data_IF_119211569312
#
_entry.id   IF_119211569312
#
_cell.length_a   1.000
_cell.length_b   1.000
_cell.length_c   1.000
_cell.angle_alpha   90.00
_cell.angle_beta   90.00
_cell.angle_gamma   90.00
#
_symmetry.space_group_name_H-M   'P 1'
#
loop_
_entity.id
_entity.type
_entity.pdbx_description
1 polymer ?
#
# COMPACT_ATOMS: atom_id res chain seq x y z
N UNK A 1 3.29 3.64 -40.30
CA UNK A 1 4.26 2.45 -39.60
C UNK A 1 4.77 2.40 -38.27
N UNK A 2 3.66 3.32 -37.41
CA UNK A 2 4.15 3.95 -36.12
C UNK A 2 3.08 3.03 -34.93
N UNK A 3 1.78 2.27 -35.10
CA UNK A 3 1.39 2.12 -34.54
C UNK A 3 1.28 0.35 -34.10
N UNK A 4 1.88 -0.18 -35.55
CA UNK A 4 2.76 -1.93 -34.91
C UNK A 4 3.72 -1.76 -33.44
N UNK A 5 4.51 -1.03 -33.14
CA UNK A 5 5.52 -0.84 -32.46
C UNK A 5 4.55 -0.33 -30.62
N UNK A 6 3.50 -0.11 -30.84
CA UNK A 6 2.37 -0.06 -29.68
C UNK A 6 1.58 -1.21 -29.56
N UNK A 7 1.57 -2.36 -29.70
CA UNK A 7 0.78 -3.53 -29.42
C UNK A 7 1.29 -4.39 -28.80
N UNK A 8 1.26 -5.50 -27.62
CA UNK A 8 1.55 -6.37 -27.21
C UNK A 8 1.35 -7.70 -28.16
N UNK A 9 2.59 -8.16 -28.31
CA UNK A 9 3.04 -9.12 -29.59
C UNK A 9 3.62 -10.09 -28.66
N UNK A 10 3.21 -11.79 -29.03
CA UNK A 10 4.14 -12.57 -28.49
C UNK A 10 4.43 -13.24 -30.47
N UNK A 11 5.91 -13.37 -30.23
CA UNK A 11 6.37 -14.06 -31.33
C UNK A 11 5.99 -15.37 -31.89
N UNK A 12 5.97 -16.11 -32.79
CA UNK A 12 5.38 -17.44 -33.06
C UNK A 12 6.81 -18.66 -32.32
N UNK A 13 7.75 -18.05 -31.84
CA UNK A 13 9.15 -18.59 -30.89
C UNK A 13 8.87 -18.93 -29.32
N UNK A 14 7.49 -17.80 -29.20
CA UNK A 14 6.87 -18.13 -28.03
C UNK A 14 8.08 -16.65 -27.10
N UNK A 15 9.06 -15.85 -27.98
CA UNK A 15 9.47 -14.85 -27.61
C UNK A 15 8.51 -13.40 -27.35
N UNK A 16 8.15 -12.40 -26.46
CA UNK A 16 8.03 -11.37 -26.36
C UNK A 16 8.14 -10.40 -27.51
N UNK A 17 7.37 -9.70 -27.75
CA UNK A 17 7.45 -8.41 -28.93
C UNK A 17 8.29 -7.44 -28.05
N UNK A 18 8.91 -6.23 -28.88
CA UNK A 18 9.72 -5.56 -27.76
C UNK A 18 8.43 -4.71 -26.84
N UNK A 19 7.66 -4.19 -27.71
CA UNK A 19 6.76 -3.63 -26.82
C UNK A 19 6.29 -4.09 -25.57
N UNK A 20 5.64 -5.21 -25.86
CA UNK A 20 5.33 -6.16 -24.91
C UNK A 20 6.54 -6.53 -23.77
N UNK A 21 8.15 -6.70 -24.19
CA UNK A 21 8.93 -6.91 -23.31
C UNK A 21 9.68 -5.49 -22.46
N UNK A 22 9.44 -4.14 -23.05
CA UNK A 22 9.23 -3.14 -21.99
C UNK A 22 8.07 -3.24 -21.71
N UNK A 23 6.96 -3.47 -21.63
CA UNK A 23 6.08 -2.82 -20.60
C UNK A 23 6.20 -4.29 -19.56
N UNK A 24 6.54 -5.98 -19.68
CA UNK A 24 7.04 -6.80 -18.69
C UNK A 24 8.30 -6.37 -18.12
N UNK A 25 9.02 -5.49 -18.46
CA UNK A 25 10.44 -4.84 -17.64
C UNK A 25 10.67 -3.10 -18.30
N UNK A 26 9.98 -2.20 -17.56
CA UNK A 26 10.10 -1.38 -17.59
C UNK A 26 11.57 -0.40 -17.59
N UNK A 27 12.53 0.18 -18.03
CA UNK A 27 13.09 0.56 -17.91
C UNK A 27 13.33 1.67 -17.26
N UNK A 28 12.39 2.07 -16.21
CA UNK A 28 12.08 3.32 -15.79
C UNK A 28 12.43 3.00 -14.44
N UNK A 29 13.40 4.03 -13.51
CA UNK A 29 14.00 3.75 -11.95
C UNK A 29 12.71 5.28 -10.85
N UNK A 30 11.30 3.67 -10.50
CA UNK A 30 10.81 4.66 -9.92
C UNK A 30 11.48 5.03 -8.63
N UNK A 31 11.12 5.84 -8.54
CA UNK A 31 11.35 6.53 -6.78
C UNK A 31 10.31 7.53 -5.77
N UNK A 32 9.83 6.04 -5.07
CA UNK A 32 8.73 7.06 -3.97
C UNK A 32 8.79 7.67 -3.08
N UNK A 33 8.61 8.29 -2.78
CA UNK A 33 8.74 9.24 -1.69
C UNK A 33 7.62 9.18 -0.19
N UNK A 34 7.62 8.74 0.54
CA UNK A 34 7.03 9.02 2.00
C UNK A 34 6.87 10.02 2.84
N UNK A 35 5.44 10.76 2.98
CA UNK A 35 5.80 12.02 4.06
C UNK A 35 4.75 11.24 5.12
N UNK A 36 5.00 11.17 6.13
CA UNK A 36 3.84 10.64 7.18
C UNK A 36 3.49 12.31 7.95
N UNK A 37 2.50 11.91 8.45
CA UNK A 37 1.82 12.88 9.66
C UNK A 37 1.70 12.31 11.06
N UNK A 38 2.54 13.11 11.68
CA UNK A 38 3.30 12.53 13.30
C UNK A 38 2.04 13.47 14.33
N UNK A 39 1.22 12.17 14.98
CA UNK A 39 0.45 13.25 15.74
C UNK A 39 0.85 13.64 16.84
N UNK A 40 0.93 14.79 17.56
CA UNK A 40 1.52 15.04 18.50
C UNK A 40 0.48 15.26 19.91
N UNK A 41 -0.58 15.23 19.61
CA UNK A 41 -1.76 14.84 20.69
C UNK A 41 -2.72 13.94 20.87
N UNK A 42 -2.62 12.57 20.95
CA UNK A 42 -3.27 11.61 20.92
C UNK A 42 -4.02 11.35 21.84
N UNK A 43 -3.75 11.18 23.33
CA UNK A 43 -4.47 11.68 24.43
C UNK A 43 -5.22 13.09 24.34
N UNK A 44 -5.26 13.77 23.82
CA UNK A 44 -6.20 15.00 24.04
C UNK A 44 -7.49 14.84 23.03
N UNK A 45 -7.03 14.25 21.98
CA UNK A 45 -7.69 13.63 20.85
C UNK A 45 -9.08 12.28 21.65
N UNK A 46 -8.27 11.73 22.21
CA UNK A 46 -9.13 10.23 22.62
C UNK A 46 -10.19 11.08 23.74
N UNK A 47 -9.11 11.27 24.96
CA UNK A 47 -10.10 11.69 26.42
C UNK A 47 -10.60 13.18 26.30
N UNK A 48 -10.37 13.83 25.73
CA UNK A 48 -10.93 15.32 25.68
C UNK A 48 -11.91 16.01 24.20
N UNK A 49 -11.43 15.19 22.91
CA UNK A 49 -11.66 15.42 22.08
C UNK A 49 -11.37 16.65 20.95
N UNK A 50 -9.78 16.92 21.32
CA UNK A 50 -9.17 17.98 20.72
C UNK A 50 -8.97 17.58 19.37
N UNK A 51 -8.83 18.95 18.94
CA UNK A 51 -8.81 19.03 17.20
C UNK A 51 -7.55 18.14 17.02
N UNK A 52 -6.88 17.09 15.78
CA UNK A 52 -5.56 16.41 16.09
C UNK A 52 -4.51 17.57 15.40
N UNK A 53 -3.08 17.84 16.29
CA UNK A 53 -1.97 18.37 15.75
C UNK A 53 -1.19 17.84 15.05
N UNK A 54 -0.98 17.63 13.60
CA UNK A 54 -0.43 17.17 12.78
C UNK A 54 0.66 17.97 12.14
N UNK A 55 2.20 17.37 12.67
CA UNK A 55 3.54 17.37 12.13
C UNK A 55 3.99 16.46 10.74
N UNK A 56 4.33 16.76 9.82
CA UNK A 56 4.70 16.09 8.47
C UNK A 56 6.02 15.66 9.15
N UNK A 57 6.69 14.32 8.44
CA UNK A 57 7.37 14.38 8.75
C UNK A 57 8.41 14.33 7.15
N UNK A 58 9.81 14.67 7.03
CA UNK A 58 10.39 14.96 5.93
C UNK A 58 10.36 13.68 5.46
N UNK A 59 11.17 13.27 3.75
CA UNK A 59 10.68 12.78 2.76
C UNK A 59 11.55 10.92 3.11
N UNK A 60 10.88 9.73 3.30
CA UNK A 60 11.30 8.29 3.27
C UNK A 60 11.51 7.69 1.66
N UNK A 61 12.45 7.57 0.94
CA UNK A 61 12.52 6.98 -0.68
C UNK A 61 12.53 5.30 -0.32
N UNK A 62 11.92 5.00 -1.22
CA UNK A 62 12.21 3.60 -1.34
C UNK A 62 12.60 3.47 -3.19
N UNK A 63 13.45 2.57 -3.74
CA UNK A 63 13.38 2.41 -5.20
C UNK A 63 12.02 1.23 -5.38
N UNK A 64 10.76 1.51 -6.50
CA UNK A 64 9.86 0.34 -6.58
C UNK A 64 10.40 0.04 -8.03
N UNK A 65 10.66 -1.22 -7.63
CA UNK A 65 11.12 -2.01 -9.31
C UNK A 65 9.41 -2.70 -9.59
N UNK A 66 9.62 -3.00 -10.94
CA UNK A 66 7.89 -3.66 -11.42
C UNK A 66 8.45 -4.95 -12.68
N UNK A 67 7.98 -6.23 -12.67
CA UNK A 67 8.39 -7.27 -13.34
C UNK A 67 7.02 -7.88 -13.87
N UNK A 68 6.17 -8.06 -14.66
CA UNK A 68 5.55 -8.72 -15.21
C UNK A 68 5.38 -9.86 -15.39
N UNK A 69 5.01 -11.19 -14.80
CA UNK A 69 5.11 -12.42 -14.92
C UNK A 69 4.43 -13.01 -15.23
N UNK A 70 4.63 -14.70 -15.66
CA UNK A 70 3.34 -15.33 -16.11
C UNK A 70 2.47 -15.19 -17.42
N UNK A 71 3.19 -14.43 -18.29
CA UNK A 71 2.60 -13.91 -18.85
C UNK A 71 1.92 -14.78 -20.29
N UNK A 72 0.23 -14.71 -20.41
CA UNK A 72 -0.62 -15.29 -21.09
C UNK A 72 -1.21 -14.50 -22.19
N UNK A 73 -1.16 -14.84 -23.46
CA UNK A 73 -1.92 -14.18 -24.27
C UNK A 73 -3.41 -15.11 -24.44
N UNK A 74 -4.71 -14.18 -24.63
CA UNK A 74 -5.78 -14.75 -25.09
C UNK A 74 -5.69 -15.70 -26.60
N UNK A 75 -6.38 -16.39 -26.69
CA UNK A 75 -6.60 -17.35 -28.03
C UNK A 75 -6.68 -16.32 -29.39
N UNK A 76 -7.85 -15.35 -28.85
CA UNK A 76 -8.08 -14.16 -29.75
C UNK A 76 -6.99 -13.36 -30.01
N UNK A 77 -6.05 -13.08 -28.82
CA UNK A 77 -5.20 -11.89 -29.39
C UNK A 77 -5.25 -11.30 -28.92
N UNK A 78 -6.37 -10.92 -28.07
CA UNK A 78 -6.54 -9.47 -28.02
C UNK A 78 -6.91 -9.12 -26.31
N UNK A 79 -6.24 -10.03 -25.60
CA UNK A 79 -5.82 -9.65 -24.13
C UNK A 79 -4.71 -10.46 -23.57
N UNK A 80 -4.07 -9.83 -22.81
CA UNK A 80 -3.18 -10.44 -22.06
C UNK A 80 -3.18 -10.61 -20.77
N UNK A 81 -2.83 -11.84 -19.86
CA UNK A 81 -2.99 -11.87 -18.62
C UNK A 81 -1.53 -11.86 -18.22
N UNK A 82 -1.25 -11.28 -16.97
CA UNK A 82 0.28 -11.04 -16.25
C UNK A 82 -0.23 -10.97 -14.83
N UNK A 83 1.30 -11.46 -14.12
CA UNK A 83 1.16 -10.94 -12.91
C UNK A 83 2.35 -9.81 -12.63
N UNK A 84 1.64 -8.59 -11.85
CA UNK A 84 2.85 -7.67 -11.76
C UNK A 84 3.56 -8.23 -10.39
N UNK A 85 4.69 -8.51 -10.31
CA UNK A 85 5.92 -8.11 -9.48
C UNK A 85 6.53 -7.30 -9.15
N UNK A 86 6.01 -6.44 -7.47
CA UNK A 86 6.33 -5.01 -7.23
C UNK A 86 7.81 -5.82 -6.18
N UNK A 87 8.47 -4.69 -5.82
CA UNK A 87 9.96 -4.91 -5.31
C UNK A 87 10.16 -3.49 -5.05
N UNK A 88 10.27 -3.45 -3.72
CA UNK A 88 10.47 -2.23 -3.08
C UNK A 88 11.96 -2.29 -2.09
N UNK A 89 13.16 -1.48 -2.62
CA UNK A 89 14.06 -1.54 -1.94
C UNK A 89 14.58 -0.33 -1.47
N UNK A 90 14.55 0.58 -0.05
CA UNK A 90 14.91 1.63 0.85
C UNK A 90 16.35 2.29 0.14
N UNK A 91 15.93 3.53 -0.62
CA UNK A 91 16.74 4.30 -1.22
C UNK A 91 17.44 5.33 -0.20
N UNK A 92 18.76 5.63 0.49
CA UNK A 92 19.20 6.44 1.59
C UNK A 92 19.40 7.60 0.46
N UNK A 93 20.07 7.28 -0.37
CA UNK A 93 20.05 8.87 -0.97
C UNK A 93 19.00 9.76 -1.28
N UNK A 94 17.97 9.17 -1.48
CA UNK A 94 16.89 10.04 -1.75
C UNK A 94 16.07 10.47 -0.60
N UNK A 95 16.12 9.49 0.84
CA UNK A 95 15.82 9.62 1.66
C UNK A 95 16.34 11.23 2.62
N UNK A 96 15.52 11.49 3.61
CA UNK A 96 15.87 13.03 4.00
C UNK A 96 17.91 12.47 5.09
N UNK A 97 18.66 13.29 4.79
CA UNK A 97 19.97 12.76 5.51
C UNK A 97 19.75 12.26 7.29
N UNK A 98 18.68 13.32 7.94
CA UNK A 98 18.50 13.32 9.16
C UNK A 98 17.73 12.48 9.41
N UNK A 99 16.86 11.63 8.65
CA UNK A 99 15.98 10.81 8.78
C UNK A 99 16.32 8.99 9.35
N UNK A 100 16.04 8.52 9.77
CA UNK A 100 15.88 6.79 10.03
C UNK A 100 14.70 6.45 9.82
N UNK A 101 14.74 4.96 9.22
CA UNK A 101 14.37 4.21 9.29
C UNK A 101 13.59 3.60 10.47
N UNK A 102 14.25 4.02 11.45
CA UNK A 102 14.00 3.69 12.90
C UNK A 102 13.24 4.37 13.41
N UNK A 103 12.68 5.56 13.27
CA UNK A 103 12.29 6.88 13.35
C UNK A 103 11.09 6.35 14.07
N UNK A 104 10.52 7.37 15.10
CA UNK A 104 9.04 7.29 15.57
C UNK A 104 7.86 8.03 14.94
N UNK A 105 7.28 7.83 14.69
CA UNK A 105 5.45 8.27 14.09
C UNK A 105 4.39 7.86 14.68
N UNK A 106 3.59 8.60 15.47
CA UNK A 106 2.02 8.18 15.85
C UNK A 106 1.37 8.79 14.79
N UNK A 107 0.73 7.15 14.84
CA UNK A 107 -0.42 7.29 13.74
C UNK A 107 -1.57 6.42 14.30
N UNK A 108 -2.58 6.98 13.07
CA UNK A 108 -3.64 5.58 14.15
C UNK A 108 -4.08 4.63 13.83
N UNK A 109 -4.39 3.47 15.07
CA UNK A 109 -4.08 2.36 14.89
C UNK A 109 -5.04 1.94 13.72
N UNK A 110 -4.39 1.07 12.37
CA UNK A 110 -5.42 0.75 11.36
C UNK A 110 -5.98 -0.73 11.44
N UNK A 111 -5.10 -1.88 12.69
CA UNK A 111 -5.83 -2.59 12.53
C UNK A 111 -7.18 -2.70 13.79
N UNK A 112 -6.69 -1.66 14.85
CA UNK A 112 -7.60 -1.83 16.16
C UNK A 112 -9.25 -0.90 15.50
N UNK A 113 -8.20 0.31 14.29
CA UNK A 113 -9.53 0.61 14.42
C UNK A 113 -10.45 0.12 12.68
N UNK A 114 -9.73 -0.63 12.06
CA UNK A 114 -10.29 -1.82 11.40
C UNK A 114 -11.50 -2.74 11.83
N UNK A 115 -10.98 -3.44 13.45
CA UNK A 115 -11.66 -4.46 13.73
C UNK A 115 -12.79 -3.83 14.47
N UNK A 116 -13.12 -2.58 15.04
CA UNK A 116 -13.68 -1.82 15.61
C UNK A 116 -15.36 -1.42 14.42
N UNK A 117 -14.38 -0.91 13.61
CA UNK A 117 -15.08 -0.46 12.08
C UNK A 117 -16.06 -1.61 11.48
N UNK A 118 -15.66 -3.01 11.96
CA UNK A 118 -15.80 -4.37 11.22
C UNK A 118 -16.98 -5.07 12.32
N UNK A 119 -17.13 -4.64 13.63
CA UNK A 119 -17.60 -5.68 14.33
C UNK A 119 -18.83 -4.81 13.91
N UNK A 120 -19.48 -3.51 13.77
CA UNK A 120 -20.46 -2.55 13.25
C UNK A 120 -20.63 -2.68 12.11
N UNK A 121 -19.89 -3.04 11.08
CA UNK A 121 -20.36 -3.02 10.17
C UNK A 121 -21.60 -3.96 9.77
N UNK A 122 -22.71 -4.26 8.69
CA UNK A 122 -23.75 -4.46 8.64
C UNK A 122 -23.45 -6.36 7.70
N UNK A 123 -22.41 -6.13 6.91
CA UNK A 123 -21.90 -6.38 6.08
C UNK A 123 -21.64 -8.05 6.80
N UNK A 124 -21.24 -8.10 8.05
CA UNK A 124 -20.74 -9.17 8.65
C UNK A 124 -21.71 -10.15 9.77
N UNK A 125 -23.72 -9.45 9.55
CA UNK A 125 -24.16 -9.69 10.33
C UNK A 125 -24.17 -10.18 11.63
N UNK A 126 -22.75 -9.41 12.53
CA UNK A 126 -22.64 -10.15 13.75
C UNK A 126 -23.79 -9.65 14.59
N UNK A 127 -24.77 -10.19 15.88
CA UNK A 127 -25.38 -10.06 16.40
C UNK A 127 -25.11 -9.09 17.82
N UNK A 128 -25.67 -8.46 18.46
CA UNK A 128 -25.57 -7.01 19.52
C UNK A 128 -24.96 -7.51 20.40
N UNK A 129 -25.12 -8.55 21.10
CA UNK A 129 -24.50 -9.23 21.86
C UNK A 129 -23.13 -9.95 21.54
N UNK A 130 -23.00 -10.86 20.50
CA UNK A 130 -21.59 -10.37 20.01
C UNK A 130 -20.79 -9.63 19.95
N UNK A 131 -21.19 -8.26 19.24
CA UNK A 131 -20.94 -6.94 19.21
C UNK A 131 -20.33 -6.32 20.77
N UNK A 132 -21.37 -6.61 21.62
CA UNK A 132 -20.81 -6.32 22.62
C UNK A 132 -19.58 -6.99 23.07
N UNK A 133 -19.60 -8.29 23.23
CA UNK A 133 -18.44 -9.09 23.37
C UNK A 133 -16.97 -8.53 23.15
N UNK A 134 -17.06 -8.93 21.50
CA UNK A 134 -16.10 -8.41 21.02
C UNK A 134 -15.24 -7.01 21.39
N UNK A 135 -16.44 -6.13 21.29
CA UNK A 135 -16.20 -4.68 21.73
C UNK A 135 -15.23 -4.73 22.93
N UNK A 136 -15.94 -5.07 24.23
CA UNK A 136 -15.31 -5.88 25.63
C UNK A 136 -13.72 -6.28 25.60
N UNK A 137 -13.74 -7.40 24.20
CA UNK A 137 -12.71 -7.87 24.30
C UNK A 137 -11.69 -7.03 23.76
N UNK A 138 -12.02 -6.14 22.74
CA UNK A 138 -10.76 -4.83 22.28
C UNK A 138 -10.14 -4.07 22.99
N UNK A 139 -11.55 -3.49 24.37
CA UNK A 139 -10.54 -3.00 25.18
C UNK A 139 -9.98 -3.70 25.94
N UNK A 140 -10.26 -4.91 27.07
CA UNK A 140 -9.36 -5.41 27.57
C UNK A 140 -7.66 -5.78 26.99
N UNK A 141 -7.95 -6.05 26.00
CA UNK A 141 -6.37 -5.94 25.28
C UNK A 141 -5.73 -4.94 25.43
N UNK A 142 -6.50 -3.84 25.97
CA UNK A 142 -5.53 -2.51 25.94
C UNK A 142 -5.18 -1.52 23.82
N UNK A 143 -5.93 -1.92 23.46
CA UNK A 143 -5.77 -1.96 21.89
C UNK A 143 -5.90 -0.15 21.99
N UNK A 144 -5.29 0.69 21.78
CA UNK A 144 -4.90 2.29 22.00
C UNK A 144 -5.32 2.54 19.98
N UNK A 145 -6.33 3.84 20.13
CA UNK A 145 -6.25 4.35 18.98
C UNK A 145 -5.60 4.43 18.15
N UNK A 146 -4.29 4.82 18.73
CA UNK A 146 -2.93 5.33 18.23
C UNK A 146 -1.34 4.41 18.34
N UNK A 147 -0.89 3.98 17.41
CA UNK A 147 0.45 3.36 17.71
C UNK A 147 1.61 4.39 16.78
#
# INVERSE_FOLDING_TARGET
MVVKNLQFTQKDDGNLGYSTLKMANPPMRNIMKFYFFNITNPDEMVYEGAQPRLCETKAYAVIQSEQKRNMTFSKDGEQVYYENYKKYIIDEEHTCPECSWDDIVTFPNPTGIGAAANIYDPRFNITPIAQKILGFGLLLVGEYPFV
#
